data_IF_992475992573
#
_entry.id   IF_992475992573
#
_cell.length_a   1.000
_cell.length_b   1.000
_cell.length_c   1.000
_cell.angle_alpha   90.00
_cell.angle_beta   90.00
_cell.angle_gamma   90.00
#
_symmetry.space_group_name_H-M   'P 1'
#
loop_
_entity.id
_entity.type
_entity.pdbx_description
1 polymer ?
#
# COMPACT_ATOMS: atom_id res chain seq x y z
N UNK A 1 20.28 -8.11 4.91
CA UNK A 1 18.92 -8.55 4.27
C UNK A 1 18.23 -9.41 4.93
N UNK A 2 16.55 -8.66 5.19
CA UNK A 2 15.55 -9.48 5.70
C UNK A 2 14.23 -9.49 4.85
N UNK A 3 13.75 -11.23 4.56
CA UNK A 3 12.70 -11.41 3.85
C UNK A 3 11.58 -11.67 4.95
N UNK A 4 10.37 -11.02 4.60
CA UNK A 4 9.36 -11.58 5.62
C UNK A 4 7.85 -12.10 4.47
N UNK A 5 7.49 -12.90 4.80
CA UNK A 5 6.01 -13.43 3.76
C UNK A 5 5.06 -13.76 4.67
N UNK A 6 3.96 -13.15 4.28
CA UNK A 6 2.59 -13.10 5.07
C UNK A 6 1.89 -13.59 3.91
N UNK A 7 1.19 -14.77 4.69
CA UNK A 7 -0.35 -15.52 4.36
C UNK A 7 -1.52 -15.29 5.14
N UNK A 8 -2.84 -14.60 4.57
CA UNK A 8 -3.72 -14.17 5.44
C UNK A 8 -4.92 -14.72 4.64
N UNK A 9 -5.36 -16.11 5.10
CA UNK A 9 -6.78 -16.75 5.05
C UNK A 9 -7.76 -15.97 5.88
N UNK A 10 -8.92 -15.77 5.38
CA UNK A 10 -9.95 -14.80 5.64
C UNK A 10 -11.38 -15.38 5.02
N UNK A 11 -11.70 -15.26 6.17
CA UNK A 11 -13.62 -15.51 5.59
C UNK A 11 -14.73 -14.35 6.64
N UNK A 12 -15.67 -13.56 5.61
CA UNK A 12 -15.99 -12.92 6.53
C UNK A 12 -17.61 -12.34 5.99
N UNK A 13 -18.48 -12.70 6.73
CA UNK A 13 -20.01 -12.02 6.57
C UNK A 13 -20.28 -10.70 6.00
N UNK A 14 -20.72 -10.69 4.25
CA UNK A 14 -20.35 -8.71 4.25
C UNK A 14 -21.92 -8.58 4.10
N UNK A 15 -23.16 -9.56 4.57
CA UNK A 15 -24.32 -9.02 5.15
C UNK A 15 -24.50 -8.40 6.45
N UNK A 16 -23.54 -8.94 7.54
CA UNK A 16 -23.55 -8.19 8.56
C UNK A 16 -22.48 -7.44 8.96
N UNK A 17 -21.56 -7.20 8.14
CA UNK A 17 -20.70 -5.83 7.69
C UNK A 17 -21.33 -4.79 7.61
N UNK A 18 -21.85 -4.87 5.63
CA UNK A 18 -22.69 -3.77 4.92
C UNK A 18 -23.46 -4.05 4.89
N UNK A 19 -24.49 -4.48 5.55
CA UNK A 19 -26.31 -4.71 5.68
C UNK A 19 -26.51 -5.68 4.41
N UNK A 20 -25.59 -5.92 3.55
CA UNK A 20 -25.97 -6.68 2.25
C UNK A 20 -24.96 -7.37 1.52
N UNK A 21 -25.08 -8.49 0.76
CA UNK A 21 -24.01 -9.53 0.42
C UNK A 21 -24.10 -11.13 0.97
N UNK A 22 -22.84 -11.84 0.68
CA UNK A 22 -22.69 -13.61 1.14
C UNK A 22 -21.45 -13.19 2.13
N UNK A 23 -21.15 -14.75 2.31
CA UNK A 23 -20.02 -15.17 2.40
C UNK A 23 -18.73 -14.52 1.84
N UNK A 24 -17.63 -14.00 2.25
CA UNK A 24 -17.00 -13.64 1.07
C UNK A 24 -15.42 -14.13 2.07
N UNK A 25 -14.69 -15.58 0.91
CA UNK A 25 -13.43 -15.66 1.11
C UNK A 25 -12.77 -15.01 0.55
N UNK A 26 -11.81 -14.72 1.20
CA UNK A 26 -9.82 -13.96 0.69
C UNK A 26 -9.07 -14.76 0.94
N UNK A 27 -7.87 -14.85 0.27
CA UNK A 27 -6.87 -15.05 0.31
C UNK A 27 -5.77 -13.86 0.28
N UNK A 28 -4.76 -13.59 1.07
CA UNK A 28 -3.97 -12.85 0.76
C UNK A 28 -2.38 -12.98 1.21
N UNK A 29 -1.35 -12.84 -0.12
CA UNK A 29 0.33 -13.05 -0.02
C UNK A 29 0.66 -11.72 -0.34
N UNK A 30 1.56 -11.37 0.95
CA UNK A 30 2.63 -10.44 0.77
C UNK A 30 4.09 -11.15 1.02
N UNK A 31 4.69 -10.46 -0.04
CA UNK A 31 6.36 -10.85 0.26
C UNK A 31 6.92 -9.19 0.45
N UNK A 32 7.55 -9.51 1.71
CA UNK A 32 8.12 -8.19 1.93
C UNK A 32 9.95 -8.17 1.77
N UNK A 33 10.59 -7.30 0.81
CA UNK A 33 12.24 -7.21 0.90
C UNK A 33 12.93 -6.41 0.96
N UNK A 34 13.67 -6.64 2.36
CA UNK A 34 14.50 -5.25 3.07
C UNK A 34 15.88 -5.30 3.14
N UNK A 35 16.45 -4.81 1.66
CA UNK A 35 18.16 -4.86 1.90
C UNK A 35 18.56 -3.44 2.45
N UNK A 36 19.45 -3.21 3.60
CA UNK A 36 20.35 -2.61 3.74
C UNK A 36 21.35 -2.24 3.44
N UNK A 37 21.99 -1.03 2.90
CA UNK A 37 22.45 -0.43 1.70
C UNK A 37 23.98 0.12 2.82
N UNK A 38 24.88 0.57 2.23
CA UNK A 38 26.30 1.30 2.65
C UNK A 38 25.43 2.58 2.76
N UNK A 39 26.01 3.16 3.91
CA UNK A 39 25.68 4.36 4.31
C UNK A 39 24.54 5.30 4.99
N UNK A 40 23.49 4.27 5.47
CA UNK A 40 22.71 4.16 5.90
C UNK A 40 21.43 4.40 4.98
N UNK A 41 21.54 3.57 3.98
CA UNK A 41 20.64 3.51 3.17
C UNK A 41 19.75 2.00 3.16
N UNK A 42 18.69 2.27 2.57
CA UNK A 42 17.78 0.76 2.29
C UNK A 42 16.92 0.84 1.10
N UNK A 43 16.61 -0.11 0.55
CA UNK A 43 15.71 -0.77 -0.05
C UNK A 43 14.43 -1.44 0.12
N UNK A 44 13.61 -1.10 0.05
CA UNK A 44 12.74 -2.15 0.57
C UNK A 44 11.49 -2.63 -1.02
N UNK A 45 11.24 -3.43 -0.69
CA UNK A 45 10.09 -4.37 -1.84
C UNK A 45 9.02 -4.78 -1.65
N UNK A 46 8.08 -4.44 -1.70
CA UNK A 46 7.30 -5.67 -1.41
C UNK A 46 5.87 -5.87 -2.93
N UNK A 47 5.66 -7.41 -2.71
CA UNK A 47 4.59 -7.49 -3.71
C UNK A 47 3.15 -8.29 -2.88
N UNK A 48 1.99 -8.12 -3.04
CA UNK A 48 0.76 -8.09 -2.19
C UNK A 48 -0.24 -8.55 -3.38
N UNK A 49 -0.78 -9.53 -3.26
CA UNK A 49 -1.72 -10.38 -3.97
C UNK A 49 -2.96 -10.84 -3.22
N UNK A 50 -3.81 -10.31 -3.06
CA UNK A 50 -5.19 -10.60 -3.00
C UNK A 50 -5.94 -11.49 -3.89
N UNK A 51 -6.53 -12.57 -3.79
CA UNK A 51 -7.31 -13.59 -4.29
C UNK A 51 -9.02 -12.90 -3.52
N UNK A 52 -10.10 -12.81 -4.23
CA UNK A 52 -11.38 -13.27 -3.17
C UNK A 52 -12.50 -13.77 -4.31
N UNK A 53 -13.54 -14.38 -3.57
CA UNK A 53 -14.49 -15.12 -3.87
C UNK A 53 -15.53 -14.51 -4.94
N UNK A 54 -15.68 -12.92 -4.35
CA UNK A 54 -16.39 -11.67 -5.15
C UNK A 54 -15.76 -11.29 -6.55
N UNK A 55 -16.75 -11.05 -7.25
CA UNK A 55 -16.79 -10.81 -8.51
C UNK A 55 -15.71 -9.41 -9.33
N UNK A 56 -15.01 -8.73 -7.88
CA UNK A 56 -14.68 -7.49 -8.08
C UNK A 56 -13.19 -7.18 -7.48
N UNK A 57 -12.68 -8.18 -6.67
CA UNK A 57 -11.57 -8.12 -5.89
C UNK A 57 -10.60 -9.08 -5.55
N UNK A 58 -10.04 -9.27 -7.11
CA UNK A 58 -8.52 -10.07 -7.55
C UNK A 58 -8.20 -8.88 -7.26
N UNK A 59 -6.71 -8.55 -6.51
CA UNK A 59 -5.84 -7.53 -6.64
C UNK A 59 -4.37 -7.89 -6.60
N UNK A 60 -3.52 -7.04 -7.34
CA UNK A 60 -2.31 -7.72 -7.20
C UNK A 60 -1.47 -5.93 -7.10
N UNK A 61 -0.52 -5.75 -6.07
CA UNK A 61 -0.02 -4.25 -5.74
C UNK A 61 1.76 -4.54 -5.75
N UNK A 62 2.04 -3.54 -5.55
CA UNK A 62 3.72 -3.69 -6.03
C UNK A 62 4.25 -2.41 -5.18
N UNK A 63 5.22 -2.28 -3.89
CA UNK A 63 5.99 -1.07 -3.60
C UNK A 63 7.47 -1.16 -3.76
N UNK A 64 8.02 -0.45 -4.08
CA UNK A 64 9.81 0.06 -4.36
C UNK A 64 9.69 1.28 -3.16
N UNK A 65 10.40 1.01 -2.01
CA UNK A 65 10.66 2.20 -1.22
C UNK A 65 12.14 1.98 -1.65
N UNK A 66 13.27 3.21 -1.49
CA UNK A 66 14.59 3.59 -1.31
C UNK A 66 14.21 4.71 -0.23
N UNK A 67 14.92 4.41 0.57
CA UNK A 67 15.78 5.38 1.87
C UNK A 67 17.20 6.03 1.32
N UNK A 68 17.44 6.86 1.32
CA UNK A 68 18.38 7.64 0.89
C UNK A 68 19.44 7.79 2.09
N UNK A 69 18.48 8.40 3.34
CA UNK A 69 19.20 8.10 4.51
C UNK A 69 18.33 8.15 5.71
N UNK A 70 18.27 8.07 7.24
CA UNK A 70 17.39 8.49 7.87
C UNK A 70 16.53 9.50 8.05
N UNK A 71 16.71 10.73 7.02
CA UNK A 71 15.66 11.69 6.80
C UNK A 71 14.91 11.73 5.77
N UNK A 72 15.02 11.13 4.55
CA UNK A 72 14.64 11.41 3.06
C UNK A 72 14.37 9.89 2.99
N UNK A 73 13.23 9.13 2.57
CA UNK A 73 13.02 8.30 1.33
C UNK A 73 11.84 8.68 0.45
N UNK A 74 12.23 7.94 -0.51
CA UNK A 74 11.20 8.02 -2.03
C UNK A 74 10.86 6.77 -2.12
N UNK A 75 8.99 6.71 -2.70
CA UNK A 75 8.82 4.94 -3.27
C UNK A 75 8.31 5.44 -4.57
N UNK A 76 8.05 4.50 -5.38
CA UNK A 76 6.70 3.93 -5.66
C UNK A 76 5.84 2.86 -5.80
N UNK A 77 4.63 3.56 -5.73
CA UNK A 77 3.45 1.94 -5.69
C UNK A 77 2.56 1.93 -7.14
N UNK A 78 2.22 0.67 -6.83
CA UNK A 78 1.22 0.58 -8.01
C UNK A 78 0.66 -0.51 -7.57
N UNK A 79 -1.19 -0.43 -7.42
CA UNK A 79 -2.21 -1.39 -7.03
C UNK A 79 -3.11 -1.81 -8.03
N UNK A 80 -3.42 -2.99 -8.42
CA UNK A 80 -3.99 -2.90 -9.90
C UNK A 80 -5.40 -4.12 -9.51
N UNK A 81 -6.23 -3.76 -10.07
CA UNK A 81 -7.27 -4.84 -10.18
C UNK A 81 -7.74 -5.60 -11.21
N UNK A 82 -6.97 -6.89 -11.17
CA UNK A 82 -7.04 -7.44 -12.42
C UNK A 82 -8.56 -8.53 -11.86
N UNK A 83 -8.84 -8.53 -11.26
CA UNK A 83 -10.64 -9.11 -10.84
C UNK A 83 -12.15 -8.89 -11.52
N UNK A 84 -11.86 -8.17 -12.43
CA UNK A 84 -13.31 -6.81 -12.89
C UNK A 84 -13.19 -7.88 -14.37
N UNK A 85 -14.18 -8.42 -14.64
CA UNK A 85 -14.93 -8.89 -15.84
C UNK A 85 -15.11 -7.42 -16.93
N UNK A 86 -15.32 -6.57 -16.30
CA UNK A 86 -15.51 -5.12 -17.07
C UNK A 86 -14.23 -4.43 -17.38
N UNK A 87 -13.46 -4.38 -18.85
CA UNK A 87 -12.23 -3.97 -18.90
C UNK A 87 -12.12 -2.39 -18.30
N UNK A 88 -13.38 -1.76 -18.01
CA UNK A 88 -13.89 -0.41 -17.21
C UNK A 88 -13.08 -0.15 -16.02
N UNK A 89 -13.25 -0.99 -15.15
CA UNK A 89 -13.57 -1.77 -13.51
C UNK A 89 -11.30 -2.24 -13.33
N UNK A 90 -11.05 -2.67 -14.40
CA UNK A 90 -9.49 -2.54 -14.36
C UNK A 90 -8.60 -1.37 -14.22
N UNK A 91 -8.34 -1.09 -12.53
CA UNK A 91 -7.96 0.11 -12.93
C UNK A 91 -6.93 0.28 -12.02
N UNK A 92 -5.27 0.90 -12.72
CA UNK A 92 -4.04 0.96 -11.47
C UNK A 92 -4.37 2.46 -10.87
N UNK A 93 -3.84 1.77 -9.57
CA UNK A 93 -3.89 3.18 -8.56
C UNK A 93 -2.48 3.31 -8.37
N UNK A 94 -1.43 3.99 -9.29
CA UNK A 94 -0.42 4.57 -9.06
C UNK A 94 -0.18 5.33 -7.98
N UNK A 95 1.25 5.46 -7.48
CA UNK A 95 1.46 6.74 -6.46
C UNK A 95 3.04 6.85 -6.21
N UNK A 96 3.77 8.08 -6.92
CA UNK A 96 4.80 8.13 -6.78
C UNK A 96 4.64 9.70 -5.23
N UNK A 97 6.00 9.05 -4.18
CA UNK A 97 5.92 9.62 -3.65
C UNK A 97 7.15 10.34 -2.35
N UNK A 98 7.31 11.08 -1.59
CA UNK A 98 8.76 11.00 -0.78
C UNK A 98 8.23 11.48 0.45
N UNK A 99 9.48 11.67 1.50
CA UNK A 99 9.12 11.76 2.60
C UNK A 99 10.18 12.25 3.24
N UNK A 100 10.35 13.77 3.87
CA UNK A 100 11.46 14.30 4.65
C UNK A 100 11.11 13.92 6.35
N UNK A 101 11.86 13.39 7.17
CA UNK A 101 11.86 13.58 8.74
C UNK A 101 12.81 14.38 9.22
N UNK A 102 12.81 15.27 9.96
CA UNK A 102 13.51 16.12 11.03
C UNK A 102 12.91 15.51 12.53
N UNK A 103 13.80 14.88 12.93
CA UNK A 103 12.92 15.06 14.59
C UNK A 103 11.86 14.05 14.85
N UNK A 104 11.01 15.02 15.64
CA UNK A 104 9.80 14.82 15.78
C UNK A 104 8.45 14.91 14.64
N UNK A 105 9.23 15.74 13.43
CA UNK A 105 7.99 16.29 12.41
C UNK A 105 8.46 15.36 11.06
N UNK A 106 7.81 14.84 10.37
CA UNK A 106 7.86 14.23 9.06
C UNK A 106 6.49 14.78 8.27
N UNK A 107 7.38 15.05 6.99
CA UNK A 107 6.56 16.10 5.89
C UNK A 107 6.44 14.85 4.70
N UNK A 108 5.45 14.05 4.04
CA UNK A 108 5.32 13.45 3.17
C UNK A 108 4.67 14.60 1.73
N UNK A 109 5.12 14.32 0.12
CA UNK A 109 4.31 14.62 -0.57
C UNK A 109 4.17 12.93 -1.59
N UNK A 110 3.32 13.28 -2.26
CA UNK A 110 2.54 12.23 -2.84
C UNK A 110 2.11 12.98 -4.49
N UNK A 111 2.17 12.30 -5.60
CA UNK A 111 1.29 12.39 -6.61
C UNK A 111 0.77 10.90 -7.41
N UNK A 112 -0.09 10.74 -7.51
CA UNK A 112 -1.03 9.86 -8.22
C UNK A 112 -2.41 9.66 -7.68
N UNK A 113 -2.73 8.25 -8.40
CA UNK A 113 -4.22 7.74 -8.00
C UNK A 113 -4.12 6.74 -7.08
N UNK A 114 -4.44 7.64 -6.00
CA UNK A 114 -4.38 6.83 -4.53
C UNK A 114 -6.03 6.49 -3.97
N UNK A 115 -5.72 4.75 -3.84
CA UNK A 115 -7.25 4.18 -3.44
C UNK A 115 -7.16 4.50 -1.66
N UNK A 116 -8.57 4.31 -1.40
CA UNK A 116 -8.83 5.07 -0.15
C UNK A 116 -8.57 3.58 0.74
N UNK A 117 -7.78 3.55 1.62
CA UNK A 117 -7.58 2.84 2.61
C UNK A 117 -6.11 2.87 3.60
N UNK A 118 -5.85 2.33 3.87
CA UNK A 118 -4.96 2.34 4.91
C UNK A 118 -2.97 2.04 3.90
N UNK A 119 -2.58 2.78 3.98
CA UNK A 119 -1.50 3.40 3.16
C UNK A 119 0.22 3.34 4.07
N UNK A 120 0.83 2.70 4.19
CA UNK A 120 1.89 2.59 5.18
C UNK A 120 3.40 2.29 4.21
N UNK A 121 4.26 3.70 4.41
CA UNK A 121 5.23 4.52 4.13
C UNK A 121 5.87 4.93 4.91
N UNK A 122 7.81 4.28 4.90
CA UNK A 122 8.40 4.80 5.43
C UNK A 122 8.65 4.38 7.32
N UNK A 123 7.40 2.90 7.43
CA UNK A 123 7.28 2.80 8.67
C UNK A 123 6.33 3.64 9.22
N UNK A 124 5.28 4.51 8.84
CA UNK A 124 4.31 5.16 9.03
C UNK A 124 2.98 4.98 8.50
N UNK A 125 2.14 4.00 9.00
CA UNK A 125 0.80 3.58 8.17
C UNK A 125 -0.54 5.10 8.74
N UNK A 126 -1.30 5.32 7.65
CA UNK A 126 -1.98 6.11 8.04
C UNK A 126 -3.20 5.73 7.20
N UNK A 127 -4.79 5.69 7.29
CA UNK A 127 -5.72 5.94 6.43
C UNK A 127 -5.59 7.21 5.44
N UNK A 128 -6.37 7.02 4.14
CA UNK A 128 -6.29 7.78 3.50
C UNK A 128 -7.61 7.89 2.48
N UNK A 129 -8.31 8.89 1.89
CA UNK A 129 -8.97 8.76 0.88
C UNK A 129 -8.55 8.68 0.05
N UNK A 130 -10.03 8.07 -1.26
CA UNK A 130 -9.70 7.81 -2.80
C UNK A 130 -9.16 9.40 -3.08
N UNK A 131 -7.69 9.63 -3.88
CA UNK A 131 -7.66 10.88 -4.49
C UNK A 131 -7.20 10.52 -5.35
N UNK A 132 -6.84 11.63 -6.64
CA UNK A 132 -6.15 11.85 -7.83
C UNK A 132 -5.87 13.23 -7.80
N UNK A 133 -4.11 13.48 -7.85
CA UNK A 133 -3.20 14.32 -7.68
C UNK A 133 -2.55 14.54 -7.09
N UNK A 134 -2.04 15.77 -6.35
CA UNK A 134 -0.81 15.99 -5.49
C UNK A 134 -1.27 16.23 -3.95
N UNK A 135 -0.82 14.89 -3.05
CA UNK A 135 -1.22 15.12 -1.61
C UNK A 135 -0.29 15.53 -1.08
N UNK A 136 -0.33 16.59 0.24
CA UNK A 136 0.90 16.50 1.15
C UNK A 136 0.24 16.01 2.42
N UNK A 137 1.01 16.21 3.45
CA UNK A 137 1.04 15.51 4.89
C UNK A 137 2.00 15.71 5.89
N UNK A 138 1.57 16.04 6.47
CA UNK A 138 2.52 16.54 7.69
C UNK A 138 2.34 15.70 9.26
N UNK A 139 3.31 15.36 10.05
CA UNK A 139 3.19 14.32 10.94
C UNK A 139 3.87 14.93 12.07
N UNK A 140 3.33 15.57 13.35
CA UNK A 140 4.13 15.82 14.16
C UNK A 140 3.43 15.03 15.23
N UNK A 141 5.02 14.24 15.99
CA UNK A 141 4.91 14.09 17.33
C UNK A 141 5.22 14.25 18.75
N UNK A 142 4.57 14.79 19.91
CA UNK A 142 5.01 15.71 20.68
C UNK A 142 5.24 15.07 22.02
#
# INVERSE_FOLDING_TARGET
>A
WRSIFYFVNQSYNKKVIEGSGTMINSNIGVIESTHKLSNGKSLRLEIQKLNSDSTKHDWTGGTIEYNINSKFSVYVNDIYNNGSDNNTEKTHFFNLGGSYTKGATRLGLNYGRQRAGLLCVGGVCRFVAEATGLTANLTMSF
#
